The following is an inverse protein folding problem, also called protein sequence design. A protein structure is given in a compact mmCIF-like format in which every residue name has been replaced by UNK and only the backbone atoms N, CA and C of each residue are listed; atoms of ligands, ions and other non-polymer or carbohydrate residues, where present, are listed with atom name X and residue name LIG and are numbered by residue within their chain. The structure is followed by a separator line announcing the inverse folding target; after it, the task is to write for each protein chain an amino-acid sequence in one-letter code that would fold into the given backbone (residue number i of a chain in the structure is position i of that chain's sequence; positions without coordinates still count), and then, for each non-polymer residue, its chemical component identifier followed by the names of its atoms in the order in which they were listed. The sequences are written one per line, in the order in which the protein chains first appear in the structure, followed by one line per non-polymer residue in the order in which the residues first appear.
data_IF_392362364058
#
_entry.id   IF_392362364058
#
_cell.length_a   1.000
_cell.length_b   1.000
_cell.length_c   1.000
_cell.angle_alpha   90.00
_cell.angle_beta   90.00
_cell.angle_gamma   90.00
#
_symmetry.space_group_name_H-M   'P 1'
#
loop_
_entity.id
_entity.type
_entity.pdbx_description
1 polymer ?
#
# COMPACT_ATOMS: atom_id res chain seq x y z
N UNK A 1 42.75 -41.51 -4.57
CA UNK A 1 42.54 -41.45 -5.63
C UNK A 1 41.27 -41.77 -5.92
N UNK A 2 40.28 -41.00 -6.56
CA UNK A 2 40.16 -39.78 -6.98
C UNK A 2 38.65 -39.50 -7.17
N UNK A 3 38.98 -37.84 -6.37
CA UNK A 3 38.43 -37.24 -7.54
C UNK A 3 37.08 -36.73 -7.96
N UNK A 4 35.86 -36.10 -7.45
CA UNK A 4 35.13 -34.98 -7.39
C UNK A 4 34.36 -34.68 -9.02
N UNK A 5 32.94 -34.63 -8.51
CA UNK A 5 32.10 -34.57 -9.10
C UNK A 5 31.55 -32.82 -8.46
N UNK A 6 31.77 -31.47 -8.67
CA UNK A 6 31.36 -30.75 -8.43
C UNK A 6 30.18 -30.06 -8.96
N UNK A 7 28.75 -30.45 -8.36
CA UNK A 7 27.83 -29.11 -9.25
C UNK A 7 27.00 -29.11 -7.69
N UNK A 8 26.74 -28.41 -6.76
CA UNK A 8 26.36 -26.86 -7.04
C UNK A 8 24.73 -26.53 -7.73
N UNK A 9 24.59 -26.89 -6.51
CA UNK A 9 22.93 -25.97 -6.18
C UNK A 9 23.53 -25.39 -4.40
N UNK A 10 23.75 -24.06 -4.49
CA UNK A 10 23.74 -22.90 -3.57
C UNK A 10 22.56 -23.06 -3.40
N UNK A 11 21.32 -23.66 -2.40
CA UNK A 11 19.89 -23.10 -1.68
C UNK A 11 20.66 -21.68 -1.85
N UNK A 12 20.63 -20.83 -2.08
CA UNK A 12 20.36 -19.59 -1.79
C UNK A 12 18.67 -19.17 -1.45
N UNK A 13 18.59 -19.48 0.03
CA UNK A 13 17.80 -19.17 0.66
C UNK A 13 17.65 -17.81 0.60
N UNK A 14 16.98 -17.12 -0.44
CA UNK A 14 16.10 -15.58 -0.20
C UNK A 14 15.53 -15.93 1.09
N UNK A 15 15.93 -14.95 2.07
CA UNK A 15 14.44 -15.12 2.76
C UNK A 15 14.25 -13.53 2.64
N UNK A 16 13.04 -14.29 1.46
CA UNK A 16 11.63 -13.55 1.24
C UNK A 16 11.41 -13.07 2.86
N UNK A 17 11.65 -12.24 3.49
CA UNK A 17 10.43 -11.67 4.65
C UNK A 17 8.84 -12.28 4.45
N UNK A 18 8.59 -13.20 4.86
CA UNK A 18 7.08 -13.90 4.80
C UNK A 18 6.25 -12.55 5.16
N UNK A 19 5.69 -12.21 4.03
CA UNK A 19 4.91 -10.72 3.84
C UNK A 19 3.72 -11.11 3.40
N UNK A 20 3.38 -12.63 2.89
CA UNK A 20 1.97 -13.03 2.68
C UNK A 20 1.51 -14.02 3.18
N UNK A 21 1.20 -13.54 4.57
CA UNK A 21 0.07 -13.70 5.26
C UNK A 21 -1.51 -13.38 4.49
N UNK A 22 -1.62 -13.33 3.17
CA UNK A 22 -3.07 -12.88 3.18
C UNK A 22 -3.98 -14.25 3.27
N UNK A 23 -4.04 -14.92 3.79
CA UNK A 23 -4.86 -16.08 3.81
C UNK A 23 -5.51 -16.19 5.42
N UNK A 24 -6.41 -15.02 5.60
CA UNK A 24 -7.50 -15.35 6.47
C UNK A 24 -8.55 -13.77 6.14
N UNK A 25 -9.79 -14.46 6.13
CA UNK A 25 -10.98 -13.45 5.61
C UNK A 25 -11.77 -12.86 6.53
N UNK A 26 -10.54 -11.90 6.81
CA UNK A 26 -10.88 -10.32 7.63
C UNK A 26 -10.01 -9.30 7.34
N UNK A 27 -10.51 -8.49 7.24
CA UNK A 27 -9.98 -6.46 6.90
C UNK A 27 -8.54 -6.41 7.10
N UNK A 28 -8.03 -5.72 6.08
CA UNK A 28 -6.59 -5.71 6.31
C UNK A 28 -6.56 -4.85 7.22
N UNK A 29 -5.13 -4.92 7.81
CA UNK A 29 -4.52 -4.06 8.59
C UNK A 29 -4.55 -2.43 7.97
N UNK A 30 -4.46 -1.30 9.23
CA UNK A 30 -4.33 -0.31 8.42
C UNK A 30 -2.54 0.04 7.98
N UNK A 31 -2.01 -0.62 8.44
CA UNK A 31 -0.83 -0.36 7.84
C UNK A 31 -0.48 -1.18 6.55
N UNK A 32 -1.31 -2.29 6.46
CA UNK A 32 -1.33 -2.86 5.02
C UNK A 32 -1.88 -1.81 3.90
N UNK A 33 -3.02 -1.49 4.68
CA UNK A 33 -3.90 -0.04 3.52
C UNK A 33 -3.08 1.05 3.18
N UNK A 34 -2.17 1.47 4.24
CA UNK A 34 -1.54 2.33 4.23
C UNK A 34 -0.22 2.44 2.92
N UNK A 35 0.39 1.30 3.32
CA UNK A 35 1.40 0.75 2.27
C UNK A 35 0.75 0.64 1.19
N UNK A 36 -0.28 0.12 0.55
CA UNK A 36 -1.04 -0.03 -0.20
C UNK A 36 -1.23 1.08 -1.10
N UNK A 37 -1.89 2.05 0.11
CA UNK A 37 -2.47 3.20 -0.64
C UNK A 37 -1.14 4.33 -1.35
N UNK A 38 0.20 4.49 -0.61
CA UNK A 38 1.36 4.71 -0.70
C UNK A 38 1.64 4.48 -1.97
N UNK A 39 2.11 2.90 -2.26
CA UNK A 39 2.41 2.65 -3.37
C UNK A 39 1.02 2.80 -4.45
N UNK A 40 0.05 2.95 -4.55
CA UNK A 40 -1.01 3.59 -5.25
C UNK A 40 -0.72 5.26 -5.72
N UNK A 41 0.12 5.80 -4.86
CA UNK A 41 0.35 7.50 -5.16
C UNK A 41 1.38 7.33 -5.82
N UNK A 42 2.21 6.65 -5.27
CA UNK A 42 3.55 6.05 -6.36
C UNK A 42 3.77 5.94 -7.77
N UNK A 43 2.87 5.10 -7.87
CA UNK A 43 2.45 4.19 -9.04
C UNK A 43 1.43 5.17 -9.66
N UNK A 44 1.00 6.40 -9.19
CA UNK A 44 -0.09 7.24 -9.84
C UNK A 44 0.75 8.81 -10.46
N UNK A 45 2.22 8.42 -10.50
CA UNK A 45 2.66 9.77 -11.04
C UNK A 45 3.08 10.01 -9.76
N UNK A 46 3.01 9.91 -8.36
CA UNK A 46 3.29 10.69 -6.67
C UNK A 46 4.94 10.29 -7.15
N UNK A 47 5.79 9.67 -7.94
CA UNK A 47 7.41 9.50 -7.97
C UNK A 47 8.07 10.80 -7.93
N UNK A 48 7.27 12.24 -8.11
CA UNK A 48 8.00 13.50 -7.44
C UNK A 48 7.35 14.43 -6.59
N UNK A 49 6.96 13.87 -6.07
CA UNK A 49 6.33 13.97 -4.29
C UNK A 49 7.26 13.22 -3.63
N UNK A 50 7.55 14.24 -2.39
CA UNK A 50 8.41 13.59 -1.25
C UNK A 50 7.71 12.58 -0.54
N UNK A 51 8.64 11.43 -0.18
CA UNK A 51 8.11 10.16 0.60
C UNK A 51 7.64 10.82 1.46
N UNK A 52 8.18 11.71 2.71
CA UNK A 52 7.06 12.22 3.25
C UNK A 52 5.66 12.54 3.43
N UNK A 53 5.69 13.27 1.93
CA UNK A 53 4.20 14.00 1.68
C UNK A 53 3.61 12.67 1.26
N UNK A 54 3.81 11.88 0.56
CA UNK A 54 3.23 10.44 0.42
C UNK A 54 2.79 9.40 1.34
N UNK A 55 3.50 9.31 2.48
CA UNK A 55 3.57 8.53 3.75
C UNK A 55 2.23 9.80 4.24
N UNK A 56 2.54 10.97 4.60
CA UNK A 56 1.63 11.43 4.88
C UNK A 56 -0.36 11.35 4.80
N UNK A 57 -0.38 11.79 3.47
CA UNK A 57 -1.55 11.69 2.50
C UNK A 57 -1.82 9.60 2.68
N UNK A 58 -0.72 9.15 2.86
CA UNK A 58 -1.54 7.65 3.10
C UNK A 58 -1.94 7.54 4.14
N UNK A 59 -1.22 8.10 5.24
CA UNK A 59 -1.81 7.89 7.04
C UNK A 59 -3.36 8.50 6.99
N UNK A 60 -3.57 9.73 6.41
CA UNK A 60 -4.75 10.45 6.34
C UNK A 60 -5.98 9.76 6.06
N UNK A 61 -5.21 9.28 4.71
CA UNK A 61 -6.79 8.41 4.05
C UNK A 61 -6.85 7.07 4.24
N UNK A 62 -5.87 6.62 4.82
CA UNK A 62 -6.32 5.28 5.91
C UNK A 62 -6.86 5.71 6.62
N UNK A 63 -6.93 6.65 7.60
CA UNK A 63 -7.06 6.87 9.24
C UNK A 63 -8.14 7.04 8.73
N UNK A 64 -9.41 7.83 7.56
CA UNK A 64 -10.44 8.49 7.45
C UNK A 64 -10.95 7.45 6.55
N UNK A 65 -10.74 6.08 5.87
CA UNK A 65 -11.57 5.34 5.03
C UNK A 65 -11.51 3.89 5.81
N UNK A 66 -10.46 3.52 6.89
CA UNK A 66 -10.33 2.63 7.22
C UNK A 66 -11.84 1.90 7.89
N UNK A 67 -12.84 2.86 8.81
CA UNK A 67 -14.04 2.86 9.37
C UNK A 67 -15.05 3.14 8.10
N UNK A 68 -15.09 3.79 6.98
CA UNK A 68 -15.62 4.53 6.56
C UNK A 68 -16.44 3.92 4.96
N UNK A 69 -15.45 3.10 4.58
CA UNK A 69 -15.62 1.91 3.01
C UNK A 69 -15.49 0.71 3.70
N UNK A 70 -15.84 0.20 2.65
CA UNK A 70 -16.17 -1.49 2.66
C UNK A 70 -14.40 -2.41 2.82
N UNK A 71 -14.52 -3.59 3.50
CA UNK A 71 -13.49 -4.35 3.48
C UNK A 71 -13.12 -4.40 2.28
N UNK A 72 -13.53 -4.96 1.08
CA UNK A 72 -13.43 -5.01 -0.10
C UNK A 72 -12.51 -3.47 -0.96
N UNK A 73 -12.74 -2.53 -0.73
CA UNK A 73 -12.49 -1.66 -1.34
C UNK A 73 -11.03 -1.71 -0.27
N UNK A 74 -10.97 -1.81 1.15
CA UNK A 74 -9.65 -1.75 1.71
C UNK A 74 -8.08 -2.76 1.50
N UNK A 75 -9.16 -3.99 0.90
CA UNK A 75 -8.13 -5.15 0.67
C UNK A 75 -7.56 -4.59 -0.77
N UNK A 76 -8.37 -4.34 -1.83
CA UNK A 76 -8.27 -3.70 -3.39
C UNK A 76 -6.56 -2.53 -2.74
N UNK A 77 -7.25 -1.59 -2.01
CA UNK A 77 -6.29 -1.00 -1.71
C UNK A 77 -4.67 -1.26 -0.94
N UNK A 78 -4.97 -2.18 -0.07
CA UNK A 78 -3.87 -2.79 0.76
C UNK A 78 -2.86 -3.88 -0.62
N UNK A 79 -3.43 -4.29 -1.20
CA UNK A 79 -3.23 -4.43 -2.48
C UNK A 79 -2.61 -3.73 -3.72
N UNK A 80 -2.28 -2.34 -3.31
CA UNK A 80 -2.27 -1.75 -4.33
C UNK A 80 -2.93 -1.22 -5.89
N UNK A 81 -3.98 -2.34 -6.05
CA UNK A 81 -5.15 -2.42 -6.73
C UNK A 81 -6.48 -0.90 -6.55
N UNK A 82 -6.29 -0.71 -7.96
CA UNK A 82 -7.41 0.27 -8.09
C UNK A 82 -8.53 0.14 -7.15
N UNK A 83 -9.34 0.59 -6.47
CA UNK A 83 -10.60 0.11 -5.93
C UNK A 83 -12.00 0.95 -6.47
N UNK A 84 -11.82 1.03 -8.01
CA UNK A 84 -12.67 1.88 -9.05
C UNK A 84 -14.02 0.61 -8.86
N UNK A 85 -14.01 0.00 -8.25
CA UNK A 85 -15.56 -0.96 -8.51
C UNK A 85 -16.72 -0.93 -7.80
N UNK A 86 -16.46 -0.11 -6.63
CA UNK A 86 -17.65 0.33 -5.92
C UNK A 86 -17.74 2.19 -5.89
N UNK A 87 -19.12 2.89 -6.23
CA UNK A 87 -19.06 3.86 -6.15
C UNK A 87 -19.33 4.62 -5.38
N UNK A 88 -20.03 4.35 -4.27
CA UNK A 88 -19.61 4.73 -2.80
C UNK A 88 -18.63 5.08 -2.36
N UNK A 89 -18.20 4.26 -1.96
CA UNK A 89 -16.62 4.28 -1.54
C UNK A 89 -16.06 4.75 -2.72
N UNK A 90 -15.70 4.57 -3.86
CA UNK A 90 -15.02 5.47 -4.66
C UNK A 90 -15.04 7.16 -4.41
N UNK A 91 -16.29 7.25 -4.23
CA UNK A 91 -16.58 9.03 -3.73
C UNK A 91 -16.00 9.33 -2.79
N UNK A 92 -16.04 8.37 -1.51
CA UNK A 92 -15.84 8.99 -0.40
C UNK A 92 -14.22 8.93 0.04
N UNK A 93 -13.36 7.82 -0.81
CA UNK A 93 -12.24 7.71 -1.03
C UNK A 93 -11.18 8.75 -1.85
N UNK A 94 -12.03 9.59 -2.76
CA UNK A 94 -11.86 10.32 -3.55
C UNK A 94 -11.65 11.81 -3.38
N UNK A 95 -12.98 12.01 -1.71
CA UNK A 95 -12.77 13.37 -1.26
C UNK A 95 -11.85 12.84 -0.07
N UNK A 96 -11.93 12.04 0.80
CA UNK A 96 -10.46 11.97 1.55
C UNK A 96 -9.12 12.26 0.67
N UNK A 97 -8.72 11.88 0.01
CA UNK A 97 -7.81 11.83 -0.87
C UNK A 97 -7.72 13.06 -1.24
N UNK A 98 -8.29 14.11 -1.67
CA UNK A 98 -8.68 15.67 -1.64
C UNK A 98 -8.50 16.62 -0.90
N UNK A 99 -9.15 16.16 0.32
CA UNK A 99 -8.76 16.72 1.53
C UNK A 99 -7.19 16.11 2.20
N UNK A 100 -7.55 15.15 1.96
CA UNK A 100 -5.79 14.49 3.09
C UNK A 100 -3.93 15.16 2.29
N UNK A 101 -5.06 15.24 1.05
CA UNK A 101 -3.84 16.17 -0.34
C UNK A 101 -3.34 17.40 0.04
N UNK A 102 -4.67 17.78 0.10
CA UNK A 102 -4.62 19.77 0.48
C UNK A 102 -3.90 19.95 1.83
N UNK A 103 -4.62 18.98 2.64
CA UNK A 103 -3.79 19.35 4.04
C UNK A 103 -2.10 19.20 4.50
N UNK A 104 -1.62 17.84 3.50
CA UNK A 104 -0.21 17.47 3.06
C UNK A 104 -0.22 19.06 2.67
N UNK A 105 0.10 19.26 1.75
CA UNK A 105 0.67 20.32 0.81
C UNK A 105 0.39 21.96 2.13
N UNK A 106 -0.45 21.72 2.70
CA UNK A 106 -0.39 23.00 3.13
C UNK A 106 0.36 23.03 4.33
N UNK A 107 0.79 22.12 5.00
CA UNK A 107 1.65 21.55 5.90
C UNK A 107 3.19 21.47 5.60
N UNK A 108 3.42 21.23 3.97
CA UNK A 108 4.49 21.42 3.32
C UNK A 108 5.08 23.09 3.01
N UNK A 109 4.54 23.63 3.31
CA UNK A 109 4.63 25.37 3.01
C UNK A 109 5.21 26.17 4.51
N UNK A 110 6.91 26.46 4.14
CA UNK A 110 7.21 27.11 4.66
C UNK A 110 6.56 28.03 5.72
#
# INVERSE_FOLDING_TARGET
MNLARRMGATALLLTLPLGLTACGGGKPSKEEVQAGYAKLLESNGGGQIPQAQIDSIAKCVTDKAYDNVSGDTLDKIAKGENARADNDDVSKLTGYAGQCSSDAFKTSAP
#
